data_IF_980491544697
#
_entry.id   IF_980491544697
#
_cell.length_a   1.000
_cell.length_b   1.000
_cell.length_c   1.000
_cell.angle_alpha   90.00
_cell.angle_beta   90.00
_cell.angle_gamma   90.00
#
_symmetry.space_group_name_H-M   'P 1'
#
loop_
_entity.id
_entity.type
_entity.pdbx_description
1 polymer ?
#
# COMPACT_ATOMS: atom_id res chain seq x y z
N UNK A 1 18.33 8.28 14.88
CA UNK A 1 17.60 10.29 14.72
C UNK A 1 16.74 10.14 13.41
N UNK A 2 15.90 10.38 13.53
CA UNK A 2 14.95 10.71 11.73
C UNK A 2 14.63 12.25 11.35
N UNK A 3 15.00 12.79 12.76
CA UNK A 3 14.19 13.94 12.68
C UNK A 3 15.53 15.08 12.89
N UNK A 4 16.46 14.86 11.68
CA UNK A 4 17.20 15.55 11.70
C UNK A 4 17.72 15.97 10.38
N UNK A 5 18.27 17.28 10.11
CA UNK A 5 18.73 18.11 8.40
C UNK A 5 19.93 17.05 8.30
N UNK A 6 19.50 16.60 7.01
CA UNK A 6 20.42 16.30 6.25
C UNK A 6 21.08 17.10 5.25
N UNK A 7 22.43 17.07 4.50
CA UNK A 7 23.11 17.80 4.10
C UNK A 7 22.16 16.67 2.41
N UNK A 8 22.41 17.00 1.14
CA UNK A 8 22.56 16.70 -0.10
C UNK A 8 23.77 15.41 0.01
N UNK A 9 24.76 15.91 0.27
CA UNK A 9 25.84 14.93 0.07
C UNK A 9 25.75 13.78 0.96
N UNK A 10 25.33 13.56 1.76
CA UNK A 10 24.70 12.42 3.11
C UNK A 10 23.58 11.57 2.80
N UNK A 11 22.48 12.22 1.89
CA UNK A 11 20.99 11.38 1.49
C UNK A 11 21.82 10.17 1.00
N UNK A 12 22.55 9.60 -0.16
CA UNK A 12 22.20 9.08 -0.93
C UNK A 12 23.08 8.03 0.37
N UNK A 13 24.30 8.27 1.12
CA UNK A 13 24.96 6.95 1.69
C UNK A 13 23.70 7.19 3.14
N UNK A 14 22.60 7.94 3.44
CA UNK A 14 21.77 6.78 4.29
C UNK A 14 20.76 6.36 3.66
N UNK A 15 20.65 6.31 2.45
CA UNK A 15 19.79 5.73 1.77
C UNK A 15 20.69 4.33 1.30
N UNK A 16 21.78 4.00 1.20
CA UNK A 16 22.66 3.15 0.91
C UNK A 16 22.68 2.00 2.18
N UNK A 17 22.85 2.82 3.56
CA UNK A 17 22.68 1.74 4.39
C UNK A 17 21.15 1.93 4.72
N UNK A 18 19.95 2.52 4.65
CA UNK A 18 18.60 1.87 4.72
C UNK A 18 18.54 0.49 4.00
N UNK A 19 18.97 0.96 2.83
CA UNK A 19 19.20 -0.52 1.73
C UNK A 19 19.43 -1.81 2.14
N UNK A 20 20.79 -1.45 2.83
CA UNK A 20 21.50 -2.96 3.35
C UNK A 20 20.88 -3.45 4.64
N UNK A 21 20.19 -2.41 5.50
CA UNK A 21 19.27 -3.04 6.99
C UNK A 21 18.25 -3.42 5.81
N UNK A 22 17.50 -3.31 5.31
CA UNK A 22 16.11 -3.49 4.34
C UNK A 22 16.70 -4.90 3.94
N UNK A 23 17.73 -5.33 3.86
CA UNK A 23 18.35 -6.96 3.59
C UNK A 23 18.62 -7.87 4.44
N UNK A 24 18.25 -7.32 5.56
CA UNK A 24 18.49 -7.92 6.87
C UNK A 24 17.35 -9.14 7.28
N UNK A 25 18.00 -10.16 7.65
CA UNK A 25 17.13 -11.09 8.45
C UNK A 25 16.39 -10.83 9.38
N UNK A 26 16.31 -9.57 10.16
CA UNK A 26 15.53 -9.07 11.25
C UNK A 26 14.38 -7.94 10.57
N UNK A 27 13.04 -8.50 10.48
CA UNK A 27 11.42 -8.29 9.89
C UNK A 27 11.74 -6.91 11.24
N UNK A 28 12.23 -6.77 12.18
CA UNK A 28 11.84 -5.46 13.29
C UNK A 28 12.69 -4.81 12.71
N UNK A 29 14.20 -4.78 12.22
CA UNK A 29 14.94 -4.12 11.09
C UNK A 29 14.22 -3.59 10.25
N UNK A 30 13.76 -4.22 9.18
CA UNK A 30 13.57 -4.04 7.99
C UNK A 30 11.92 -3.00 8.31
N UNK A 31 11.62 -3.36 9.08
CA UNK A 31 9.76 -2.28 9.91
C UNK A 31 10.60 -1.32 10.14
N UNK A 32 11.61 -0.88 11.11
CA UNK A 32 12.31 0.17 11.53
C UNK A 32 12.99 0.84 10.49
N UNK A 33 13.30 0.44 9.22
CA UNK A 33 13.27 1.06 8.37
C UNK A 33 12.48 1.62 7.38
N UNK A 34 11.39 1.44 7.69
CA UNK A 34 10.45 1.89 6.62
C UNK A 34 10.08 3.21 7.85
N UNK A 35 10.07 3.23 9.11
CA UNK A 35 9.40 4.02 10.07
C UNK A 35 10.24 5.28 9.69
N UNK A 36 11.38 4.99 10.24
CA UNK A 36 13.04 5.75 9.83
C UNK A 36 12.74 6.78 8.47
N UNK A 37 12.46 5.87 7.28
CA UNK A 37 12.16 6.42 6.39
C UNK A 37 11.40 7.74 5.74
N UNK A 38 9.90 7.02 6.25
CA UNK A 38 8.52 8.09 6.73
C UNK A 38 9.01 9.43 7.48
N UNK A 39 9.78 9.66 8.31
CA UNK A 39 10.33 10.68 9.35
C UNK A 39 11.43 11.08 8.19
N UNK A 40 12.43 10.72 7.64
CA UNK A 40 13.31 11.31 7.51
C UNK A 40 13.19 11.69 6.20
N UNK A 41 12.10 11.28 5.41
CA UNK A 41 11.66 12.09 3.90
C UNK A 41 10.87 13.04 4.94
N UNK A 42 9.97 12.78 5.42
CA UNK A 42 9.03 14.30 5.87
C UNK A 42 10.27 15.62 6.20
N UNK A 43 10.71 15.44 6.84
CA UNK A 43 11.25 16.57 7.36
C UNK A 43 12.84 16.78 6.66
N UNK A 44 13.12 16.43 5.63
CA UNK A 44 13.93 16.70 4.67
C UNK A 44 13.10 16.73 3.02
N UNK A 45 11.84 16.55 2.89
CA UNK A 45 11.35 16.42 1.87
C UNK A 45 11.84 17.53 0.43
N UNK A 46 11.90 19.03 0.56
CA UNK A 46 12.67 18.98 -0.41
C UNK A 46 13.99 18.72 -0.44
N UNK A 47 15.01 18.81 0.01
CA UNK A 47 16.58 17.92 0.02
C UNK A 47 16.36 16.92 -1.01
N UNK A 48 15.32 16.53 -0.61
CA UNK A 48 15.68 14.97 -1.29
C UNK A 48 14.80 14.77 -2.64
N UNK A 49 13.81 15.39 -2.46
CA UNK A 49 13.03 16.07 -4.23
C UNK A 49 13.79 16.64 -5.23
N UNK A 50 14.73 17.47 -4.65
CA UNK A 50 15.86 18.21 -5.51
C UNK A 50 17.32 17.43 -6.47
N UNK A 51 17.26 15.63 -5.91
CA UNK A 51 17.56 14.76 -6.15
C UNK A 51 16.69 13.75 -6.71
N UNK A 52 16.35 13.87 -8.13
CA UNK A 52 15.44 12.45 -8.62
C UNK A 52 16.31 10.91 -8.22
N UNK A 53 17.30 11.07 -8.11
CA UNK A 53 18.00 9.52 -7.73
C UNK A 53 17.43 8.93 -6.74
N UNK A 54 17.65 10.18 -5.66
CA UNK A 54 17.21 9.78 -4.12
C UNK A 54 15.60 9.25 -4.30
N UNK A 55 15.22 10.01 -4.95
CA UNK A 55 13.34 9.53 -5.34
C UNK A 55 13.09 8.29 -5.80
N UNK A 56 13.93 7.94 -6.30
CA UNK A 56 13.70 6.58 -6.91
C UNK A 56 14.30 5.42 -6.36
N UNK A 57 15.29 5.73 -5.14
CA UNK A 57 15.65 4.71 -4.67
C UNK A 57 14.98 4.53 -3.73
N UNK A 58 14.23 5.35 -2.70
CA UNK A 58 13.17 6.13 -1.82
C UNK A 58 11.96 4.49 -2.52
N UNK A 59 11.42 4.73 -3.66
CA UNK A 59 10.71 4.25 -4.06
C UNK A 59 10.91 2.83 -4.34
N UNK A 60 12.24 2.54 -4.77
CA UNK A 60 12.34 1.52 -5.04
C UNK A 60 12.48 0.25 -3.59
N UNK A 61 13.17 1.39 -2.45
CA UNK A 61 12.78 0.25 -1.45
C UNK A 61 11.17 0.15 -1.13
N UNK A 62 10.60 0.99 -1.14
CA UNK A 62 9.07 1.05 -0.13
C UNK A 62 8.44 -0.45 -1.39
N UNK A 63 8.59 -0.04 -2.68
CA UNK A 63 7.64 -1.14 -3.34
C UNK A 63 8.48 -2.55 -2.70
N UNK A 64 10.26 -2.51 -2.80
CA UNK A 64 10.50 -3.99 -2.47
C UNK A 64 10.04 -4.58 -1.18
N UNK A 65 9.77 -3.72 -0.10
CA UNK A 65 9.31 -4.10 1.00
C UNK A 65 7.67 -4.19 1.02
N UNK A 66 6.91 -3.97 -0.12
CA UNK A 66 5.82 -4.70 -0.14
C UNK A 66 5.45 -5.92 -0.44
N UNK A 67 6.44 -6.65 -1.06
CA UNK A 67 6.99 -7.78 -1.53
C UNK A 67 7.51 -8.60 0.11
N UNK A 68 7.53 -8.07 1.04
CA UNK A 68 8.37 -8.91 2.20
C UNK A 68 7.27 -10.02 2.54
N UNK A 69 8.12 -11.34 3.22
CA UNK A 69 7.55 -12.28 3.80
C UNK A 69 6.66 -12.39 5.02
N UNK A 70 7.34 -10.97 6.08
CA UNK A 70 6.54 -10.52 7.14
C UNK A 70 5.36 -9.85 6.43
N UNK A 71 3.84 -10.05 7.33
CA UNK A 71 2.86 -9.16 7.05
C UNK A 71 3.26 -7.97 7.49
N UNK A 72 3.28 -7.62 8.57
CA UNK A 72 4.11 -6.18 9.52
C UNK A 72 4.52 -5.09 8.81
N UNK A 73 5.63 -6.15 8.05
CA UNK A 73 6.51 -5.20 7.12
C UNK A 73 5.81 -4.60 5.99
N UNK A 74 5.19 -6.05 5.53
CA UNK A 74 4.50 -5.48 4.13
C UNK A 74 3.51 -3.99 4.50
N UNK A 75 2.50 -4.48 5.42
CA UNK A 75 1.53 -3.68 6.37
C UNK A 75 2.20 -1.87 6.49
N UNK A 76 3.50 -1.72 6.73
CA UNK A 76 4.01 -0.83 7.15
C UNK A 76 4.36 -0.66 5.67
N UNK A 77 4.63 -0.98 4.97
CA UNK A 77 5.13 -0.48 3.68
C UNK A 77 4.28 0.12 2.86
N UNK A 78 2.63 -0.16 2.64
CA UNK A 78 1.67 0.12 2.06
C UNK A 78 1.10 1.44 3.19
N UNK A 79 1.22 1.67 4.53
CA UNK A 79 1.19 2.62 5.19
C UNK A 79 2.29 3.98 4.80
N UNK A 80 3.67 3.67 4.62
CA UNK A 80 4.69 4.41 3.86
C UNK A 80 4.54 4.52 2.85
N UNK A 81 4.17 4.21 1.70
CA UNK A 81 3.53 4.45 -0.03
C UNK A 81 2.71 5.72 0.47
N UNK A 82 1.11 5.30 1.12
CA UNK A 82 0.55 6.06 1.30
C UNK A 82 0.40 7.30 1.66
N UNK A 83 1.48 7.60 2.41
CA UNK A 83 1.51 9.21 3.14
C UNK A 83 2.70 9.34 1.97
N UNK A 84 3.18 8.94 1.13
CA UNK A 84 4.57 9.17 0.43
C UNK A 84 3.68 9.74 -1.09
N UNK A 85 2.29 8.78 -0.99
CA UNK A 85 1.61 9.74 -2.45
C UNK A 85 0.87 10.72 -2.16
N UNK A 86 0.37 10.82 -0.36
CA UNK A 86 -0.83 12.10 0.04
C UNK A 86 0.20 13.33 -0.02
N UNK A 87 1.58 13.33 0.70
CA UNK A 87 2.50 14.28 0.81
C UNK A 87 3.18 14.76 -0.66
N UNK A 88 2.40 14.32 -2.10
CA UNK A 88 2.86 14.21 -3.40
C UNK A 88 4.78 14.29 -3.40
N UNK A 89 4.96 13.35 -2.38
CA UNK A 89 6.70 12.83 -2.34
C UNK A 89 6.76 12.12 -3.93
N UNK A 90 6.10 11.17 -3.85
CA UNK A 90 5.70 10.48 -4.66
C UNK A 90 5.01 9.93 -6.00
N UNK A 91 4.80 10.02 -7.05
CA UNK A 91 3.39 10.60 -7.77
C UNK A 91 2.60 9.26 -7.94
N UNK A 92 1.42 9.19 -8.27
CA UNK A 92 0.84 7.86 -9.11
C UNK A 92 1.14 7.65 -10.19
N UNK A 93 1.95 7.35 -10.85
CA UNK A 93 2.07 7.15 -12.32
C UNK A 93 1.62 5.92 -13.06
N UNK A 94 1.11 5.30 -14.51
CA UNK A 94 0.46 4.80 -14.99
C UNK A 94 1.38 3.51 -14.47
N UNK A 95 2.95 3.57 -14.92
CA UNK A 95 3.59 2.41 -14.21
C UNK A 95 3.37 1.66 -12.99
N UNK A 96 3.60 2.83 -12.38
CA UNK A 96 2.95 2.28 -10.34
C UNK A 96 1.39 1.04 -10.85
N UNK A 97 0.76 1.78 -11.30
CA UNK A 97 -0.92 0.99 -11.39
C UNK A 97 -0.69 -0.14 -12.08
N UNK A 98 -0.21 -0.07 -12.99
CA UNK A 98 -0.07 -1.18 -13.79
C UNK A 98 0.76 -2.48 -13.55
N UNK A 99 1.69 -2.01 -12.24
CA UNK A 99 2.71 -2.77 -11.77
C UNK A 99 1.77 -3.69 -10.16
N UNK A 100 0.93 -2.65 -9.30
CA UNK A 100 0.26 -3.25 -8.41
C UNK A 100 -1.08 -4.04 -9.27
N UNK A 101 -1.75 -3.73 -10.29
CA UNK A 101 -2.63 -4.75 -11.08
C UNK A 101 -2.06 -5.60 -11.36
N UNK A 102 -1.46 -5.79 -12.07
CA UNK A 102 -0.32 -7.35 -12.59
C UNK A 102 0.08 -7.83 -11.67
N UNK A 103 0.62 -7.59 -10.17
CA UNK A 103 0.80 -8.31 -9.40
C UNK A 103 -0.51 -8.59 -8.58
N UNK A 104 -1.81 -8.18 -8.80
CA UNK A 104 -2.97 -8.52 -8.10
C UNK A 104 -3.61 -9.76 -8.86
N UNK A 105 -3.12 -9.62 -10.31
CA UNK A 105 -3.52 -10.69 -11.37
C UNK A 105 -2.83 -12.25 -10.79
N UNK A 106 -1.74 -12.00 -9.60
CA UNK A 106 -0.82 -13.26 -9.44
C UNK A 106 -1.74 -14.88 -9.26
N UNK A 107 -1.87 -15.57 -9.60
CA UNK A 107 -2.71 -17.02 -9.78
C UNK A 107 -2.37 -17.63 -7.96
N UNK A 108 -3.20 -17.38 -7.00
CA UNK A 108 -3.53 -18.82 -6.06
C UNK A 108 -2.83 -19.97 -6.22
N UNK A 109 -1.92 -20.37 -5.88
CA UNK A 109 -2.55 -21.99 -6.19
C UNK A 109 -3.92 -22.57 -5.02
N UNK A 110 -3.99 -23.43 -6.25
CA UNK A 110 -5.39 -24.31 -5.22
C UNK A 110 -5.16 -24.56 -3.41
N UNK A 111 -6.21 -24.58 -2.72
CA UNK A 111 -6.56 -24.57 -1.47
C UNK A 111 -5.94 -26.20 -1.38
N UNK A 112 -4.49 -26.39 -0.98
CA UNK A 112 -4.53 -27.53 -0.22
C UNK A 112 -5.48 -28.00 0.67
N UNK A 113 -5.89 -29.70 0.71
CA UNK A 113 -6.77 -30.01 1.63
C UNK A 113 -6.68 -29.91 3.06
N UNK A 114 -7.41 -29.61 3.71
CA UNK A 114 -7.32 -29.46 5.05
C UNK A 114 -6.70 -31.00 5.70
N UNK A 115 -5.43 -30.05 6.13
CA UNK A 115 -4.65 -32.11 6.42
C UNK A 115 -3.89 -31.85 6.37
N UNK A 116 -2.47 -30.37 5.35
CA UNK A 116 -1.29 -30.25 5.27
C UNK A 116 -0.52 -29.13 6.84
N UNK A 117 0.14 -29.68 7.28
CA UNK A 117 1.11 -29.09 8.28
C UNK A 117 0.74 -27.17 7.67
N UNK A 118 0.54 -26.52 8.69
CA UNK A 118 0.31 -24.76 8.25
C UNK A 118 1.75 -24.06 8.21
N UNK A 119 2.27 -24.25 6.94
CA UNK A 119 3.55 -23.77 6.93
C UNK A 119 3.68 -22.14 6.95
N UNK A 120 4.59 -22.26 7.93
CA UNK A 120 4.62 -21.02 8.84
C UNK A 120 4.73 -19.85 8.07
N UNK A 121 5.41 -20.31 6.40
CA UNK A 121 5.74 -19.29 5.69
C UNK A 121 4.77 -18.85 4.53
N UNK A 122 3.89 -17.99 4.34
CA UNK A 122 3.09 -17.60 3.37
C UNK A 122 3.69 -18.11 1.68
N UNK A 123 3.03 -18.78 0.82
CA UNK A 123 3.43 -18.86 -0.43
C UNK A 123 3.91 -17.90 -1.20
N UNK A 124 5.05 -17.74 -1.91
CA UNK A 124 5.39 -16.72 -2.67
C UNK A 124 4.53 -15.93 -3.44
N UNK A 125 3.19 -16.67 -4.29
CA UNK A 125 2.22 -16.06 -4.83
C UNK A 125 1.56 -15.50 -3.81
N UNK A 126 0.76 -15.57 -2.97
CA UNK A 126 0.68 -14.96 -1.93
C UNK A 126 0.41 -13.68 -1.66
N UNK A 127 2.42 -13.74 -1.17
CA UNK A 127 2.63 -12.59 -0.82
C UNK A 127 2.43 -11.18 -1.87
N UNK A 128 2.97 -11.72 -3.42
CA UNK A 128 2.87 -10.72 -4.29
C UNK A 128 1.43 -10.68 -4.92
N UNK A 129 0.40 -11.36 -4.94
CA UNK A 129 -0.85 -11.24 -5.00
C UNK A 129 -1.56 -10.28 -3.27
N UNK A 130 -0.66 -10.23 -2.42
CA UNK A 130 -1.16 -8.91 -1.46
C UNK A 130 -0.58 -7.93 -1.45
N UNK A 131 1.17 -7.83 -2.29
CA UNK A 131 1.50 -6.48 -2.38
C UNK A 131 0.87 -5.94 -3.31
N UNK A 132 0.08 -6.42 -4.12
CA UNK A 132 -0.31 -5.46 -5.09
C UNK A 132 -1.82 -4.94 -4.66
N UNK A 133 -2.54 -5.68 -3.61
CA UNK A 133 -3.73 -5.13 -3.11
C UNK A 133 -3.44 -4.29 -2.32
N UNK A 134 -2.37 -4.20 -1.84
CA UNK A 134 -1.50 -3.12 -0.59
C UNK A 134 -1.16 -2.03 -1.02
N UNK A 135 -0.36 -2.14 -2.47
CA UNK A 135 -0.13 -1.04 -3.65
C UNK A 135 -1.29 -0.36 -4.05
N UNK A 136 -2.38 -0.82 -4.56
CA UNK A 136 -3.82 -0.25 -4.65
C UNK A 136 -4.18 0.47 -3.55
N UNK A 137 -4.60 -0.55 -2.60
CA UNK A 137 -4.99 0.21 -1.23
C UNK A 137 -4.36 1.24 -0.78
N UNK A 138 -2.82 1.60 -0.93
CA UNK A 138 -2.18 2.54 -0.22
C UNK A 138 -2.78 4.04 -1.51
N UNK A 139 -2.79 3.53 -2.79
CA UNK A 139 -3.66 4.80 -3.48
C UNK A 139 -4.52 5.06 -3.08
N UNK A 140 -5.55 4.41 -3.05
CA UNK A 140 -6.96 4.83 -2.54
C UNK A 140 -6.86 5.36 -1.25
N UNK A 141 -5.79 5.34 0.01
CA UNK A 141 -5.79 6.03 0.93
C UNK A 141 -4.81 7.07 0.92
N UNK A 142 -4.31 7.01 -0.07
CA UNK A 142 -3.55 8.77 0.21
C UNK A 142 -3.95 9.98 -0.64
N UNK A 143 -5.15 9.73 -0.93
CA UNK A 143 -6.39 11.08 -1.57
C UNK A 143 -7.78 10.94 -0.45
N UNK A 144 -7.20 10.89 1.02
CA UNK A 144 -8.27 11.12 1.76
C UNK A 144 -9.30 12.48 1.75
N UNK A 145 -10.30 12.19 1.73
CA UNK A 145 -11.40 13.59 1.23
C UNK A 145 -11.88 14.35 -0.22
N UNK A 146 -11.11 13.02 -0.47
CA UNK A 146 -11.06 13.38 -2.61
C UNK A 146 -11.39 12.27 -3.13
N UNK A 147 -11.95 12.06 -4.12
CA UNK A 147 -12.03 11.13 -5.53
C UNK A 147 -11.87 11.83 -6.34
N UNK A 148 -9.70 11.28 -6.87
CA UNK A 148 -9.22 11.43 -8.04
C UNK A 148 -10.05 10.74 -9.18
N UNK A 149 -10.05 10.42 -10.51
CA UNK A 149 -10.82 10.27 -11.81
C UNK A 149 -10.14 8.53 -11.69
N UNK A 150 -8.86 8.47 -11.30
CA UNK A 150 -8.75 7.28 -11.19
C UNK A 150 -8.73 6.24 -9.63
N UNK A 151 -9.63 6.76 -8.91
CA UNK A 151 -10.03 5.86 -7.64
C UNK A 151 -11.28 4.98 -7.93
N UNK A 152 -12.47 5.51 -9.04
CA UNK A 152 -13.57 4.49 -8.61
C UNK A 152 -13.32 3.29 -9.38
N UNK A 153 -12.58 3.56 -10.64
CA UNK A 153 -11.65 1.60 -11.28
C UNK A 153 -11.09 1.21 -10.29
N UNK A 154 -9.89 1.73 -9.33
CA UNK A 154 -9.23 1.27 -8.82
C UNK A 154 -10.18 0.29 -7.15
N UNK A 155 -11.01 0.80 -6.80
CA UNK A 155 -11.74 0.69 -5.60
C UNK A 155 -12.94 -0.89 -6.49
N UNK A 156 -13.02 -0.90 -7.92
CA UNK A 156 -13.76 -1.67 -8.30
C UNK A 156 -12.39 -3.17 -8.46
N UNK A 157 -11.45 -2.73 -8.76
CA UNK A 157 -10.45 -3.71 -8.69
C UNK A 157 -9.83 -4.49 -7.73
N UNK A 158 -9.81 -3.34 -6.68
CA UNK A 158 -9.92 -4.16 -5.19
C UNK A 158 -10.87 -4.64 -4.91
N UNK A 159 -12.37 -4.28 -5.16
CA UNK A 159 -13.45 -5.48 -4.71
C UNK A 159 -13.52 -6.47 -5.19
N UNK A 160 -13.05 -7.07 -6.15
CA UNK A 160 -12.73 -8.35 -6.46
C UNK A 160 -11.88 -8.96 -5.62
N UNK A 161 -11.20 -8.80 -4.84
CA UNK A 161 -10.18 -8.96 -3.70
C UNK A 161 -10.96 -9.58 -2.80
N UNK A 162 -12.27 -9.56 -2.24
CA UNK A 162 -12.57 -9.52 -1.33
C UNK A 162 -13.33 -10.83 -0.98
N UNK A 163 -13.29 -12.28 -1.63
CA UNK A 163 -13.16 -13.07 -1.52
C UNK A 163 -12.19 -13.63 -1.45
N UNK A 164 -11.03 -13.60 -1.82
CA UNK A 164 -9.40 -13.80 -1.61
C UNK A 164 -8.94 -14.33 -0.12
N UNK A 165 -7.96 -15.20 0.43
CA UNK A 165 -7.59 -15.63 1.58
C UNK A 165 -6.36 -14.83 1.91
N UNK A 166 -6.86 -14.73 3.46
CA UNK A 166 -6.24 -14.12 4.17
C UNK A 166 -4.97 -13.89 3.97
N UNK A 167 -3.54 -12.83 4.01
CA UNK A 167 -4.64 -11.44 5.16
C UNK A 167 -5.32 -10.73 3.43
N UNK A 168 -5.68 -10.77 2.46
CA UNK A 168 -6.00 -10.03 1.28
C UNK A 168 -7.08 -9.52 1.35
N UNK A 169 -8.25 -10.60 2.24
CA UNK A 169 -9.63 -10.36 2.49
C UNK A 169 -9.78 -8.85 3.46
N UNK A 170 -8.99 -9.84 4.44
CA UNK A 170 -8.79 -8.24 5.80
C UNK A 170 -8.46 -6.88 4.92
N UNK A 171 -7.80 -6.84 4.22
CA UNK A 171 -6.99 -5.66 3.91
C UNK A 171 -7.91 -4.74 3.13
N UNK A 172 -8.54 -5.30 2.29
CA UNK A 172 -9.63 -5.02 1.34
C UNK A 172 -10.62 -4.45 2.17
N UNK A 173 -11.08 -5.16 3.00
CA UNK A 173 -12.19 -4.67 4.24
C UNK A 173 -11.48 -3.70 4.69
N UNK A 174 -10.39 -3.31 5.52
CA UNK A 174 -9.75 -2.30 6.00
C UNK A 174 -10.02 -0.84 5.23
N UNK A 175 -9.29 -0.97 4.00
CA UNK A 175 -9.02 -0.21 3.09
C UNK A 175 -10.73 0.21 2.43
N UNK A 176 -11.38 0.01 2.63
CA UNK A 176 -12.56 0.22 2.08
C UNK A 176 -13.47 0.56 3.12
N UNK A 177 -13.18 0.42 4.44
CA UNK A 177 -13.94 0.76 5.37
C UNK A 177 -13.43 2.31 6.16
N UNK A 178 -12.06 2.37 5.69
CA UNK A 178 -11.18 3.41 5.80
C UNK A 178 -11.77 4.66 5.09
N UNK A 179 -11.73 4.29 3.41
CA UNK A 179 -12.54 4.92 2.57
C UNK A 179 -14.06 5.50 2.84
N UNK A 180 -14.78 4.97 2.92
CA UNK A 180 -15.63 5.09 3.57
C UNK A 180 -15.85 6.03 4.65
N UNK A 181 -14.94 5.81 5.54
CA UNK A 181 -14.86 6.72 6.87
C UNK A 181 -15.00 8.01 6.50
N UNK A 182 -13.42 8.42 5.80
CA UNK A 182 -13.08 9.54 5.07
C UNK A 182 -14.07 10.62 3.90
N UNK A 183 -14.65 9.50 3.10
CA UNK A 183 -15.63 10.39 2.43
C UNK A 183 -16.90 10.38 2.18
N UNK A 184 -17.37 10.20 4.07
CA UNK A 184 -18.75 10.31 4.40
C UNK A 184 -19.52 11.25 4.28
N UNK A 185 -18.33 12.57 4.71
CA UNK A 185 -19.18 13.74 5.13
C UNK A 185 -19.74 14.67 3.84
N UNK A 186 -18.58 14.49 2.84
CA UNK A 186 -18.81 15.46 1.69
C UNK A 186 -19.20 14.17 0.20
N UNK A 187 -20.30 12.90 0.68
CA UNK A 187 -20.32 11.87 -0.50
C UNK A 187 -21.67 12.52 -1.49
N UNK A 188 -22.10 13.12 -1.16
CA UNK A 188 -23.01 14.06 -2.33
C UNK A 188 -22.29 14.15 -3.44
N UNK A 189 -21.08 14.55 -3.17
CA UNK A 189 -19.99 15.13 -4.49
C UNK A 189 -19.02 14.07 -4.78
N UNK A 190 -18.45 13.44 -4.21
CA UNK A 190 -17.63 12.35 -4.16
C UNK A 190 -18.24 11.29 -5.33
N UNK A 191 -19.87 10.93 -4.88
CA UNK A 191 -20.55 10.26 -5.87
C UNK A 191 -20.67 10.11 -7.16
N UNK A 192 -20.55 11.22 -7.01
CA UNK A 192 -20.89 12.31 -8.85
C UNK A 192 -19.52 11.43 -9.68
N UNK A 193 -18.13 11.05 -8.56
CA UNK A 193 -16.91 10.54 -9.72
C UNK A 193 -17.19 9.25 -10.11
N UNK A 194 -18.35 8.29 -9.78
CA UNK A 194 -18.94 7.22 -10.06
C UNK A 194 -20.22 6.59 -11.21
N UNK A 195 -19.79 5.78 -11.56
CA UNK A 195 -20.87 5.39 -12.13
C UNK A 195 -22.34 4.79 -11.84
N UNK A 196 -23.01 4.73 -12.02
CA UNK A 196 -24.65 4.29 -11.34
C UNK A 196 -23.43 2.81 -11.05
N UNK A 197 -23.26 1.92 -11.84
CA UNK A 197 -22.77 0.33 -11.76
C UNK A 197 -22.28 0.38 -10.60
N UNK A 198 -21.13 1.45 -10.67
CA UNK A 198 -20.07 1.20 -9.56
C UNK A 198 -20.57 1.92 -8.42
N UNK A 199 -21.72 2.59 -7.98
CA UNK A 199 -22.13 2.89 -6.61
C UNK A 199 -22.90 1.82 -6.14
N UNK A 200 -23.71 1.24 -7.30
CA UNK A 200 -24.20 -0.30 -6.84
C UNK A 200 -23.39 -1.11 -6.03
N UNK A 201 -22.18 -1.53 -6.91
CA UNK A 201 -20.71 -1.99 -5.93
C UNK A 201 -20.74 -1.86 -4.98
N UNK A 202 -20.35 -0.53 -4.43
CA UNK A 202 -20.29 0.11 -3.35
C UNK A 202 -20.80 -0.07 -2.31
N UNK A 203 -22.40 0.00 -2.59
CA UNK A 203 -23.32 0.12 -2.06
C UNK A 203 -23.29 -1.30 -0.76
N UNK A 204 -23.42 -2.61 -1.99
CA UNK A 204 -23.12 -3.99 -1.49
C UNK A 204 -21.94 -4.03 -0.93
N UNK A 205 -20.69 -3.25 -0.84
CA UNK A 205 -19.36 -3.62 -0.29
C UNK A 205 -19.07 -2.75 0.99
N UNK A 206 -20.09 -1.47 1.55
CA UNK A 206 -20.03 -0.83 2.32
C UNK A 206 -21.03 -0.66 3.18
N UNK A 207 -21.88 -2.18 3.09
CA UNK A 207 -23.30 -2.16 4.37
C UNK A 207 -22.55 -3.13 5.24
N UNK A 208 -21.49 -3.67 5.80
CA UNK A 208 -21.90 -4.21 6.93
C UNK A 208 -20.16 -4.14 7.53
N UNK A 209 -20.50 -3.42 8.83
CA UNK A 209 -19.82 -4.40 9.83
C UNK A 209 -19.71 -5.30 10.20
N UNK A 210 -19.48 -6.53 10.75
CA UNK A 210 -19.30 -7.88 11.19
C UNK A 210 -20.29 -8.41 12.33
N UNK A 211 -21.14 -7.18 12.71
CA UNK A 211 -21.89 -7.05 13.97
C UNK A 211 -23.26 -7.28 13.92
N UNK A 212 -23.71 -7.19 12.51
CA UNK A 212 -24.88 -7.15 11.85
C UNK A 212 -25.89 -8.28 11.64
N UNK A 213 -25.06 -9.55 11.71
CA UNK A 213 -25.86 -11.18 11.78
C UNK A 213 -26.39 -11.97 12.84
#
# INVERSE_FOLDING_TARGET
>A
MSQGLLYPEQIPMVLKVLHEIAGSSSWHARFSVLTYLQTMVFYNLFTILSNEQAVQDVRALVIRLLEDEQLEVREMAATTLSGFLQCNFLAMDASMQTHFEALCKTRLPKKRKRGSVVDTIPSVDLVRRHAGVLGLSACILSSPYDVPTWMPQLLMDLSAHLNDTQPIEMTVKKTLSNFRRTHHDNWLEHKQQFTDDQLVVLTDLLVSPCYYA
#
